data_IF_872588395490
#
_entry.id   IF_872588395490
#
_cell.length_a   1.000
_cell.length_b   1.000
_cell.length_c   1.000
_cell.angle_alpha   90.00
_cell.angle_beta   90.00
_cell.angle_gamma   90.00
#
_symmetry.space_group_name_H-M   'P 1'
#
loop_
_entity.id
_entity.type
_entity.pdbx_description
1 polymer ?
#
# COMPACT_ATOMS: atom_id res chain seq x y z
N UNK A 1 -6.47 12.69 -2.10
CA UNK A 1 -6.59 11.30 -3.03
C UNK A 1 -5.71 11.01 -3.84
N UNK A 2 -5.10 10.13 -3.57
CA UNK A 2 -4.08 9.68 -4.45
C UNK A 2 -4.55 8.49 -5.89
N UNK A 3 -4.23 8.83 -7.03
CA UNK A 3 -4.45 7.67 -7.77
C UNK A 3 -3.32 7.13 -8.84
N UNK A 4 -3.77 5.99 -9.06
CA UNK A 4 -3.16 5.37 -9.53
C UNK A 4 -3.20 4.91 -10.78
N UNK A 5 -1.66 4.95 -11.45
CA UNK A 5 -1.61 4.95 -12.96
C UNK A 5 -1.04 3.48 -13.60
N UNK A 6 -1.33 2.62 -14.44
CA UNK A 6 -0.51 1.70 -15.04
C UNK A 6 -0.19 1.71 -16.43
N UNK A 7 1.33 1.67 -16.88
CA UNK A 7 1.74 2.15 -17.89
C UNK A 7 2.48 1.04 -18.54
N UNK A 8 2.75 0.86 -19.39
CA UNK A 8 3.67 -0.33 -20.46
C UNK A 8 4.98 0.76 -20.64
N UNK A 9 5.57 0.16 -20.57
CA UNK A 9 7.74 0.71 -20.48
C UNK A 9 7.78 0.46 -22.24
N UNK A 10 8.36 1.20 -22.56
CA UNK A 10 9.24 0.61 -23.96
C UNK A 10 10.77 0.84 -23.70
N UNK A 11 11.34 1.24 -22.43
CA UNK A 11 12.48 0.60 -22.60
C UNK A 11 12.98 -0.26 -21.02
N UNK A 12 13.61 -0.79 -21.20
CA UNK A 12 14.31 -1.64 -19.24
C UNK A 12 15.35 -0.31 -18.84
N UNK A 13 15.73 0.19 -19.57
CA UNK A 13 16.56 1.40 -19.14
C UNK A 13 15.96 2.71 -18.26
N UNK A 14 16.36 2.89 -16.93
CA UNK A 14 16.30 3.77 -15.82
C UNK A 14 16.81 4.58 -15.26
N UNK A 15 16.78 5.86 -15.41
CA UNK A 15 17.74 7.00 -15.06
C UNK A 15 16.99 7.66 -13.49
N UNK A 16 17.11 6.82 -12.15
CA UNK A 16 16.79 7.40 -11.16
C UNK A 16 17.05 8.51 -10.70
N UNK A 17 16.46 9.33 -9.90
CA UNK A 17 17.00 10.49 -9.03
C UNK A 17 17.73 9.98 -7.87
N UNK A 18 19.06 9.82 -7.68
CA UNK A 18 19.68 9.27 -6.12
C UNK A 18 19.22 9.69 -5.26
N UNK A 19 18.34 11.25 -5.26
CA UNK A 19 18.17 11.64 -3.94
C UNK A 19 17.13 11.55 -3.22
N UNK A 20 16.31 10.62 -4.17
CA UNK A 20 14.62 9.91 -3.82
C UNK A 20 15.29 8.34 -3.62
N UNK A 21 15.60 7.51 -5.00
CA UNK A 21 15.79 6.62 -5.33
C UNK A 21 17.20 6.09 -5.04
N UNK A 22 17.38 4.89 -3.95
CA UNK A 22 18.52 4.38 -3.81
C UNK A 22 18.80 3.24 -4.36
N UNK A 23 18.02 2.65 -5.20
CA UNK A 23 18.17 1.34 -5.63
C UNK A 23 16.79 0.46 -6.51
N UNK A 24 16.94 0.12 -7.44
CA UNK A 24 15.63 -0.09 -8.66
C UNK A 24 15.92 -1.54 -8.65
N UNK A 25 14.71 -2.09 -8.72
CA UNK A 25 14.39 -3.70 -8.85
C UNK A 25 13.15 -4.05 -9.81
N UNK A 26 13.20 -4.90 -10.29
CA UNK A 26 11.62 -5.30 -11.07
C UNK A 26 11.41 -6.82 -10.61
N UNK A 27 10.48 -6.60 -10.66
CA UNK A 27 9.45 -8.17 -10.67
C UNK A 27 8.57 -8.48 -11.35
N UNK A 28 8.60 -10.04 -12.09
CA UNK A 28 7.90 -10.67 -12.86
C UNK A 28 6.25 -10.49 -12.55
N UNK A 29 5.60 -10.25 -13.75
CA UNK A 29 3.91 -10.18 -13.25
C UNK A 29 4.06 -11.89 -12.89
N UNK A 30 4.30 -12.53 -13.34
CA UNK A 30 3.46 -13.65 -13.52
C UNK A 30 3.90 -14.51 -11.70
N UNK A 31 4.85 -13.53 -11.22
CA UNK A 31 5.12 -14.17 -9.72
C UNK A 31 4.26 -13.69 -8.85
N UNK A 32 3.86 -12.62 -9.14
CA UNK A 32 2.82 -11.27 -8.03
C UNK A 32 1.83 -12.32 -8.88
N UNK A 33 1.33 -12.27 -9.74
CA UNK A 33 -0.23 -13.15 -9.97
C UNK A 33 -0.27 -14.30 -8.89
N UNK A 34 0.67 -15.20 -9.09
CA UNK A 34 0.98 -16.53 -8.23
C UNK A 34 1.06 -16.58 -7.24
N UNK A 35 1.49 -15.35 -6.15
CA UNK A 35 1.62 -15.35 -5.02
C UNK A 35 0.40 -14.84 -4.53
N UNK A 36 0.52 -15.38 -2.72
CA UNK A 36 -0.56 -14.59 -1.77
C UNK A 36 0.52 -13.48 -0.91
N UNK A 37 -0.29 -12.18 -1.01
CA UNK A 37 0.41 -11.57 -0.30
C UNK A 37 0.59 -12.17 1.34
N UNK A 38 1.12 -11.40 1.90
CA UNK A 38 1.26 -11.55 3.91
C UNK A 38 0.33 -10.30 4.13
N UNK A 39 -0.61 -10.31 4.56
CA UNK A 39 -1.90 -9.55 5.63
C UNK A 39 -1.36 -9.14 7.06
N UNK A 40 -1.11 -7.68 7.25
CA UNK A 40 -0.87 -7.43 8.41
C UNK A 40 -2.22 -6.87 8.63
N UNK A 41 -2.66 -6.20 9.82
CA UNK A 41 -3.39 -5.22 10.33
C UNK A 41 -3.27 -4.36 11.21
N UNK A 42 -3.16 -2.30 10.95
CA UNK A 42 -3.04 -1.44 11.61
C UNK A 42 -5.00 -1.07 12.09
N UNK A 43 -4.80 -0.48 13.55
CA UNK A 43 -5.39 0.48 13.74
C UNK A 43 -5.06 1.64 13.71
N UNK A 44 -5.49 2.49 13.86
CA UNK A 44 -5.93 4.02 13.32
C UNK A 44 -6.34 4.86 14.46
N UNK A 45 -5.74 5.15 14.89
CA UNK A 45 -6.31 6.08 16.08
C UNK A 45 -5.66 7.31 16.49
N UNK A 46 -6.53 8.58 17.73
CA UNK A 46 -5.74 9.43 17.84
C UNK A 46 -5.67 9.39 19.54
N UNK A 47 -4.50 9.94 19.86
CA UNK A 47 -3.95 10.45 21.14
C UNK A 47 -3.32 11.42 21.82
N UNK A 48 -4.16 11.70 22.38
CA UNK A 48 -3.77 13.09 22.85
C UNK A 48 -2.49 13.62 23.53
N UNK A 49 -2.04 14.56 23.34
CA UNK A 49 -0.60 14.62 23.84
C UNK A 49 -0.69 15.20 25.24
N UNK A 50 0.30 15.43 25.95
CA UNK A 50 0.12 16.53 26.85
C UNK A 50 -0.63 17.94 27.68
N UNK A 51 -0.05 18.49 26.13
CA UNK A 51 -0.74 19.75 25.84
C UNK A 51 -2.03 20.04 25.46
N UNK A 52 -2.85 18.92 25.02
CA UNK A 52 -4.34 18.68 25.02
C UNK A 52 -4.83 19.29 25.82
N UNK A 53 -5.82 20.51 25.83
CA UNK A 53 -6.54 20.79 26.69
C UNK A 53 -7.87 20.17 26.84
N UNK A 54 -7.70 19.13 27.94
CA UNK A 54 -8.83 18.38 28.38
C UNK A 54 -9.53 19.48 29.39
N UNK A 55 -9.29 20.21 30.00
CA UNK A 55 -10.00 20.97 30.91
C UNK A 55 -11.05 21.87 30.30
N UNK A 56 -10.99 21.80 28.62
CA UNK A 56 -11.73 22.32 27.76
C UNK A 56 -13.37 21.87 27.53
N UNK A 57 -13.06 20.51 27.50
CA UNK A 57 -13.68 18.98 27.27
C UNK A 57 -14.03 18.49 28.06
N UNK A 58 -15.34 18.47 28.26
CA UNK A 58 -16.65 17.81 28.79
C UNK A 58 -16.67 16.16 28.71
N UNK A 59 -16.44 15.54 30.03
CA UNK A 59 -16.22 14.11 29.48
C UNK A 59 -15.64 13.37 28.73
N UNK A 60 -14.69 14.18 27.85
CA UNK A 60 -13.28 13.89 26.74
C UNK A 60 -12.45 12.46 27.77
N UNK A 61 -12.39 11.51 27.13
CA UNK A 61 -11.35 10.26 27.81
C UNK A 61 -9.83 10.64 27.41
N UNK A 62 -8.87 10.16 28.26
CA UNK A 62 -7.16 10.41 27.79
C UNK A 62 -6.75 9.03 26.61
N UNK A 63 -7.66 8.17 26.60
CA UNK A 63 -7.28 6.96 26.22
C UNK A 63 -7.16 7.51 24.45
N UNK A 64 -6.58 6.21 23.89
CA UNK A 64 -6.36 6.05 22.41
C UNK A 64 -7.96 5.51 21.50
N UNK A 65 -8.26 6.65 21.13
CA UNK A 65 -9.50 6.62 20.28
C UNK A 65 -9.52 5.91 19.05
N UNK A 66 -9.66 4.43 18.53
CA UNK A 66 -9.68 3.85 17.77
C UNK A 66 -10.50 4.11 16.67
N UNK A 67 -10.09 4.73 15.58
CA UNK A 67 -10.73 5.51 14.44
C UNK A 67 -11.24 4.93 12.98
N UNK A 68 -10.42 3.77 13.28
CA UNK A 68 -10.28 3.12 11.83
C UNK A 68 -9.11 1.70 12.11
N UNK A 69 -9.67 0.67 11.16
CA UNK A 69 -8.58 -0.51 11.24
C UNK A 69 -8.31 -0.84 9.85
N UNK A 70 -7.33 -1.06 9.51
CA UNK A 70 -6.95 -1.42 7.69
C UNK A 70 -6.03 -2.09 7.34
N UNK A 71 -6.08 -3.31 5.98
CA UNK A 71 -4.89 -4.06 5.90
C UNK A 71 -3.79 -3.51 5.23
N UNK A 72 -2.67 -4.49 5.40
CA UNK A 72 -1.48 -3.73 5.03
C UNK A 72 -0.96 -5.14 4.03
N UNK A 73 -0.43 -5.17 3.01
CA UNK A 73 -0.02 -6.06 2.27
C UNK A 73 1.52 -6.04 1.97
N UNK A 74 1.78 -6.96 2.28
CA UNK A 74 3.33 -7.55 1.91
C UNK A 74 3.76 -8.31 0.95
N UNK A 75 4.59 -8.41 -0.09
CA UNK A 75 4.96 -8.48 -1.42
C UNK A 75 6.56 -8.94 -1.25
N UNK A 76 6.87 -9.84 -0.29
CA UNK A 76 8.78 -9.91 -0.27
C UNK A 76 8.72 -10.75 -2.02
N UNK A 77 9.91 -10.55 -2.25
CA UNK A 77 10.40 -10.61 -3.48
C UNK A 77 12.26 -10.64 -3.13
N UNK A 78 12.77 -11.81 -3.20
CA UNK A 78 14.27 -12.06 -2.81
C UNK A 78 14.60 -11.40 -1.68
N UNK A 79 15.24 -10.30 -1.61
CA UNK A 79 15.94 -9.29 -0.44
C UNK A 79 14.89 -8.31 -0.31
N UNK A 80 14.09 -7.78 -0.97
CA UNK A 80 12.85 -7.03 -0.80
C UNK A 80 11.84 -7.31 -0.61
N UNK A 81 10.95 -5.81 -0.16
CA UNK A 81 9.84 -6.21 0.43
C UNK A 81 8.73 -4.77 -0.13
N UNK A 82 7.80 -5.73 -0.77
CA UNK A 82 7.04 -4.21 -1.53
C UNK A 82 5.78 -4.14 -0.44
N UNK A 83 5.49 -3.00 0.05
CA UNK A 83 4.25 -2.87 1.26
C UNK A 83 3.84 -1.88 1.34
N UNK A 84 2.99 -1.51 2.23
CA UNK A 84 2.38 0.24 2.90
C UNK A 84 1.78 0.68 1.60
N UNK A 85 1.94 1.76 1.18
CA UNK A 85 1.34 2.38 0.02
C UNK A 85 1.28 1.93 -1.29
N UNK A 86 2.46 1.42 -2.00
CA UNK A 86 2.31 0.80 -2.68
C UNK A 86 2.22 -0.92 -2.84
N UNK A 87 2.31 -1.15 -1.84
CA UNK A 87 1.52 -2.52 -1.51
C UNK A 87 0.12 -2.64 -1.86
N UNK A 88 -0.31 -1.78 -1.24
CA UNK A 88 -1.73 -1.46 -1.74
C UNK A 88 -2.35 -1.38 -2.78
N UNK A 89 -1.69 -0.67 -3.65
CA UNK A 89 -1.99 0.13 -4.56
C UNK A 89 -1.56 -1.45 -6.18
N UNK A 90 -0.87 -2.23 -5.56
CA UNK A 90 -0.47 -3.45 -6.18
C UNK A 90 -1.39 -4.68 -5.95
N UNK A 91 -1.96 -4.72 -4.64
CA UNK A 91 -2.74 -5.22 -4.50
C UNK A 91 -3.96 -5.24 -5.40
N UNK A 92 -4.62 -3.85 -5.30
CA UNK A 92 -5.55 -3.15 -6.41
C UNK A 92 -5.35 -3.23 -7.47
N UNK A 93 -4.12 -3.68 -8.07
CA UNK A 93 -3.70 -3.78 -9.84
C UNK A 93 -3.83 -5.53 -9.81
N UNK A 94 -3.40 -6.27 -9.04
CA UNK A 94 -3.35 -7.62 -9.20
C UNK A 94 -4.76 -8.01 -9.26
N UNK A 95 -5.59 -7.65 -8.43
CA UNK A 95 -7.06 -8.19 -8.11
C UNK A 95 -8.10 -7.61 -9.80
N UNK A 96 -7.65 -6.14 -10.23
CA UNK A 96 -8.07 -5.58 -10.84
C UNK A 96 -7.80 -6.59 -11.77
N UNK A 97 -6.60 -6.63 -12.12
CA UNK A 97 -5.92 -7.59 -13.58
C UNK A 97 -6.43 -9.19 -13.56
N UNK A 98 -6.74 -9.75 -12.61
CA UNK A 98 -7.21 -11.12 -12.85
C UNK A 98 -8.21 -10.90 -13.11
N UNK A 99 -9.71 -9.89 -12.77
CA UNK A 99 -10.76 -9.67 -13.06
C UNK A 99 -10.67 -9.18 -14.86
N UNK A 100 -10.08 -8.12 -14.91
CA UNK A 100 -9.76 -7.71 -16.18
C UNK A 100 -9.11 -9.15 -17.41
N UNK A 101 -8.51 -9.60 -17.38
CA UNK A 101 -8.37 -11.01 -17.95
C UNK A 101 -9.25 -11.81 -18.38
N UNK A 102 -10.26 -12.19 -17.42
CA UNK A 102 -11.62 -12.69 -17.53
C UNK A 102 -12.82 -11.82 -18.45
N UNK A 103 -12.73 -10.42 -18.50
CA UNK A 103 -13.23 -9.69 -18.44
C UNK A 103 -13.06 -9.77 -20.09
N UNK A 104 -11.97 -9.53 -20.52
CA UNK A 104 -11.73 -9.19 -21.80
C UNK A 104 -11.44 -10.17 -22.95
N UNK A 105 -12.06 -11.79 -22.34
CA UNK A 105 -12.43 -12.75 -23.24
C UNK A 105 -13.64 -12.22 -23.78
N UNK A 106 -14.20 -11.30 -23.28
CA UNK A 106 -15.89 -11.01 -23.86
C UNK A 106 -15.62 -9.92 -24.91
N UNK A 107 -14.56 -8.94 -24.84
CA UNK A 107 -14.64 -8.17 -25.91
C UNK A 107 -13.87 -8.83 -26.94
#
# INVERSE_FOLDING_TARGET
KLHAVVVRLHTNEFTPNPDEVGEIFTVPLAYLLTMEPTVGHLDIGTKPLRDFPFHLLEGYQIDWKIRQNYSVYFYPYKQYTIWGLTGRVLKNFLDLYRQGKTINNER
#
